data_IF_751670951870
#
_entry.id   IF_751670951870
#
_cell.length_a   1.000
_cell.length_b   1.000
_cell.length_c   1.000
_cell.angle_alpha   90.00
_cell.angle_beta   90.00
_cell.angle_gamma   90.00
#
_symmetry.space_group_name_H-M   'P 1'
#
loop_
_entity.id
_entity.type
_entity.pdbx_description
1 polymer ?
#
# COMPACT_ATOMS: atom_id res chain seq x y z
N UNK A 1 -1.51 -9.46 -30.62
CA UNK A 1 -1.25 -7.98 -29.81
C UNK A 1 0.13 -8.12 -29.05
N UNK A 2 0.90 -7.31 -29.05
CA UNK A 2 2.02 -7.13 -28.38
C UNK A 2 1.88 -6.14 -27.31
N UNK A 3 1.43 -6.55 -26.02
CA UNK A 3 1.07 -6.00 -24.39
C UNK A 3 2.51 -6.23 -24.22
N UNK A 4 2.95 -5.06 -23.71
CA UNK A 4 3.51 -5.29 -22.24
C UNK A 4 3.20 -4.50 -20.88
N UNK A 5 3.62 -4.71 -19.56
CA UNK A 5 3.28 -4.55 -18.36
C UNK A 5 4.56 -3.93 -17.74
N UNK A 6 4.31 -2.68 -17.16
CA UNK A 6 5.26 -2.21 -16.94
C UNK A 6 5.30 -1.03 -15.48
N UNK A 7 6.12 -1.76 -14.69
CA UNK A 7 6.51 -1.32 -13.26
C UNK A 7 7.13 -0.13 -13.40
N UNK A 8 7.29 1.13 -13.35
CA UNK A 8 8.73 2.12 -13.39
C UNK A 8 9.55 1.87 -12.17
N UNK A 9 10.52 2.51 -12.31
CA UNK A 9 11.37 2.92 -11.19
C UNK A 9 12.55 3.86 -11.07
N UNK A 10 12.78 5.00 -10.22
CA UNK A 10 13.06 6.24 -10.86
C UNK A 10 13.76 6.27 -9.30
N UNK A 11 14.89 5.45 -8.96
CA UNK A 11 15.42 5.68 -7.72
C UNK A 11 14.79 5.53 -6.41
N UNK A 12 13.73 5.63 -6.45
CA UNK A 12 12.87 5.40 -5.23
C UNK A 12 12.19 4.02 -5.33
N UNK A 13 12.42 3.23 -4.47
CA UNK A 13 11.39 1.91 -4.38
C UNK A 13 10.16 2.07 -3.80
N UNK A 14 9.44 1.07 -4.27
CA UNK A 14 7.82 1.20 -4.07
C UNK A 14 7.65 0.02 -3.58
N UNK A 15 7.94 -0.43 -2.15
CA UNK A 15 7.87 -1.37 -1.07
C UNK A 15 6.84 -2.77 -1.91
N UNK A 16 5.79 -1.65 -1.58
CA UNK A 16 4.22 -2.68 -1.83
C UNK A 16 3.15 -1.63 -2.44
N UNK A 17 2.07 -2.17 -2.31
CA UNK A 17 1.09 -1.55 -2.84
C UNK A 17 -0.43 -1.57 -1.43
N UNK A 18 0.72 -1.60 -0.48
CA UNK A 18 -0.47 -1.06 0.89
C UNK A 18 -1.04 0.07 0.19
N UNK A 19 -2.38 -0.04 1.26
CA UNK A 19 -3.09 1.33 0.55
C UNK A 19 -3.67 0.96 -1.06
N UNK A 20 -3.66 -0.26 -1.78
CA UNK A 20 -4.24 -0.22 -2.65
C UNK A 20 -3.80 0.90 -3.66
N UNK A 21 -2.91 0.26 -4.47
CA UNK A 21 -1.90 1.19 -5.63
C UNK A 21 -1.53 2.40 -5.24
N UNK A 22 -1.55 2.75 -3.86
CA UNK A 22 -0.83 4.14 -3.31
C UNK A 22 0.68 4.15 -3.33
N UNK A 23 0.81 2.70 -3.26
CA UNK A 23 2.64 2.84 -3.06
C UNK A 23 2.74 3.13 -1.58
N UNK A 24 3.99 2.48 -0.91
CA UNK A 24 4.64 2.79 0.26
C UNK A 24 5.99 2.95 -0.42
N UNK A 25 6.21 4.27 -0.39
CA UNK A 25 8.30 4.21 -0.67
C UNK A 25 9.08 4.43 0.37
N UNK A 26 10.13 3.43 0.08
CA UNK A 26 11.14 3.16 0.61
C UNK A 26 12.28 3.16 0.19
N UNK A 27 13.24 4.10 1.47
CA UNK A 27 14.59 3.94 1.12
C UNK A 27 15.42 2.39 1.32
N UNK A 28 14.55 0.92 2.16
CA UNK A 28 14.96 0.24 2.11
C UNK A 28 15.39 -0.95 0.39
N UNK A 29 15.57 -1.76 0.64
CA UNK A 29 15.78 -2.14 -1.25
C UNK A 29 14.53 -3.36 -1.04
N UNK A 30 13.74 -3.60 -0.01
CA UNK A 30 12.48 -4.72 0.01
C UNK A 30 11.50 -4.39 -1.29
N UNK A 31 10.83 -5.21 -1.95
CA UNK A 31 9.87 -5.00 -3.03
C UNK A 31 9.03 -5.73 -2.47
N UNK A 32 7.55 -6.02 -2.89
CA UNK A 32 6.54 -7.06 -3.49
C UNK A 32 6.25 -6.65 -4.13
N UNK A 33 5.45 -8.23 -5.20
CA UNK A 33 4.60 -7.78 -6.17
C UNK A 33 3.72 -6.81 -5.73
N UNK A 34 3.49 -6.24 -7.30
CA UNK A 34 2.33 -5.44 -7.60
C UNK A 34 1.03 -6.74 -7.88
N UNK A 35 -0.02 -7.23 -6.71
CA UNK A 35 -0.92 -8.14 -7.39
C UNK A 35 -1.67 -7.86 -8.07
N UNK A 36 -2.20 -6.30 -8.58
CA UNK A 36 -3.01 -5.96 -9.59
C UNK A 36 -2.05 -6.25 -10.83
N UNK A 37 -0.88 -6.19 -11.51
CA UNK A 37 -0.06 -6.46 -12.10
C UNK A 37 -0.10 -7.81 -12.30
N UNK A 38 0.07 -8.64 -11.40
CA UNK A 38 0.20 -10.04 -11.25
C UNK A 38 -0.80 -11.01 -11.98
N UNK A 39 -2.22 -10.61 -11.07
CA UNK A 39 -3.33 -11.07 -11.98
C UNK A 39 -3.34 -10.52 -13.37
N UNK A 40 -3.20 -9.00 -13.80
CA UNK A 40 -3.21 -8.74 -15.21
C UNK A 40 -2.44 -9.49 -15.90
N UNK A 41 -1.24 -9.74 -15.80
CA UNK A 41 -0.71 -10.59 -16.89
C UNK A 41 -1.19 -12.33 -16.52
N UNK A 42 -1.12 -12.91 -15.59
CA UNK A 42 -1.94 -14.22 -15.55
C UNK A 42 -3.30 -13.92 -16.11
N UNK A 43 -3.99 -12.82 -16.17
CA UNK A 43 -5.48 -13.23 -17.25
C UNK A 43 -4.87 -12.89 -18.73
N UNK A 44 -3.96 -12.03 -19.42
CA UNK A 44 -3.41 -11.92 -20.48
C UNK A 44 -2.56 -13.14 -20.93
N UNK A 45 -2.28 -13.47 -19.87
CA UNK A 45 -0.79 -14.91 -20.45
C UNK A 45 -2.46 -16.12 -20.73
N UNK A 46 -3.17 -16.39 -20.59
CA UNK A 46 -4.32 -17.25 -20.85
C UNK A 46 -5.33 -16.86 -22.14
N UNK A 47 -4.81 -15.74 -22.84
CA UNK A 47 -5.25 -15.03 -23.94
C UNK A 47 -3.93 -15.67 -25.39
N UNK A 48 -4.11 -16.72 -25.95
CA UNK A 48 -3.82 -17.09 -27.17
C UNK A 48 -3.15 -15.62 -27.87
N UNK A 49 -4.01 -14.57 -28.07
CA UNK A 49 -4.26 -13.94 -29.03
C UNK A 49 -3.37 -12.98 -28.75
N UNK A 50 -2.44 -12.53 -27.31
CA UNK A 50 -1.73 -12.04 -26.80
C UNK A 50 -0.09 -12.37 -26.57
N UNK A 51 0.84 -11.17 -27.10
CA UNK A 51 2.40 -11.70 -26.93
C UNK A 51 2.34 -10.76 -25.93
N UNK A 52 2.64 -11.26 -23.97
CA UNK A 52 2.74 -10.26 -23.35
C UNK A 52 4.09 -10.91 -23.13
N UNK A 53 4.86 -9.38 -22.38
CA UNK A 53 6.01 -9.04 -22.12
C UNK A 53 5.85 -8.03 -20.91
N UNK A 54 6.97 -8.24 -19.48
CA UNK A 54 6.53 -7.79 -18.18
C UNK A 54 7.93 -7.09 -18.16
N UNK A 55 7.88 -5.68 -17.39
CA UNK A 55 8.79 -5.08 -17.03
C UNK A 55 8.72 -4.44 -15.68
N UNK A 56 9.12 -5.47 -14.26
CA UNK A 56 9.27 -4.59 -12.79
C UNK A 56 10.38 -4.42 -12.59
N UNK A 57 10.16 -2.72 -13.39
CA UNK A 57 11.53 -1.77 -13.02
C UNK A 57 11.79 -1.74 -11.82
N UNK A 58 10.58 -1.84 -10.92
CA UNK A 58 10.95 -1.13 -9.36
C UNK A 58 12.01 -2.79 -8.55
N UNK A 59 11.36 -3.80 -9.13
CA UNK A 59 12.01 -5.13 -8.61
C UNK A 59 13.28 -5.30 -9.10
N UNK A 60 13.44 -5.24 -10.48
CA UNK A 60 15.23 -5.04 -10.88
C UNK A 60 15.89 -3.66 -10.92
N UNK A 61 15.37 -2.59 -10.08
CA UNK A 61 15.70 -1.63 -10.24
C UNK A 61 16.44 -0.57 -11.51
N UNK A 62 15.81 -1.17 -12.46
CA UNK A 62 16.04 -0.33 -14.00
C UNK A 62 15.40 1.07 -14.07
N UNK A 63 16.19 2.13 -14.31
CA UNK A 63 16.41 3.43 -14.96
C UNK A 63 15.32 3.00 -15.66
N UNK A 64 14.90 4.68 -16.53
CA UNK A 64 13.68 4.54 -17.63
C UNK A 64 14.79 3.86 -18.65
N UNK A 65 16.03 4.91 -18.67
CA UNK A 65 17.38 4.16 -19.73
C UNK A 65 17.22 2.47 -20.25
N UNK A 66 17.19 2.35 -19.08
CA UNK A 66 17.79 0.93 -19.12
C UNK A 66 16.09 -0.26 -19.45
N UNK A 67 15.10 0.49 -19.20
CA UNK A 67 14.00 0.06 -19.76
C UNK A 67 13.45 -0.18 -21.33
N UNK A 68 14.21 1.25 -21.30
CA UNK A 68 13.73 1.55 -23.12
C UNK A 68 14.85 0.73 -23.81
N UNK A 69 15.97 0.21 -23.39
CA UNK A 69 17.22 -0.62 -24.18
C UNK A 69 16.69 -1.97 -23.83
N UNK A 70 15.79 -1.90 -22.70
CA UNK A 70 15.14 -3.55 -22.77
C UNK A 70 13.98 -3.97 -23.17
N UNK A 71 13.48 -2.75 -23.85
CA UNK A 71 11.97 -2.44 -24.77
C UNK A 71 12.32 -2.67 -25.94
N UNK A 72 12.77 -4.04 -26.95
CA UNK A 72 13.38 -4.37 -28.23
C UNK A 72 12.42 -4.67 -29.10
N UNK A 73 11.20 -4.89 -28.61
CA UNK A 73 9.51 -5.16 -29.54
C UNK A 73 8.82 -3.66 -29.92
N UNK A 74 8.07 -3.61 -30.84
CA UNK A 74 6.98 -2.44 -30.50
C UNK A 74 5.88 -3.50 -30.22
N UNK A 75 5.46 -3.05 -29.06
CA UNK A 75 4.20 -3.30 -28.34
C UNK A 75 3.01 -2.53 -29.42
N UNK A 76 1.78 -3.27 -29.24
CA UNK A 76 0.51 -2.76 -29.55
C UNK A 76 0.05 -1.74 -28.39
N UNK A 77 0.47 -2.17 -27.22
CA UNK A 77 -0.15 -1.58 -25.74
C UNK A 77 1.11 -1.34 -25.27
N UNK A 78 1.14 -0.62 -23.99
CA UNK A 78 2.34 -0.28 -23.01
C UNK A 78 0.90 0.29 -21.68
N UNK A 79 0.71 -0.53 -20.58
CA UNK A 79 0.47 -0.63 -19.82
C UNK A 79 1.08 -0.02 -18.47
N UNK A 80 1.46 1.22 -18.18
CA UNK A 80 2.60 1.41 -17.42
C UNK A 80 1.33 1.79 -16.05
N UNK A 81 1.79 0.85 -14.64
CA UNK A 81 1.46 1.14 -13.46
C UNK A 81 2.17 2.20 -12.31
N UNK A 82 1.32 3.06 -11.92
CA UNK A 82 1.74 4.27 -11.63
C UNK A 82 1.65 4.05 -10.42
N UNK A 83 2.02 4.47 -9.28
CA UNK A 83 2.03 4.73 -7.43
C UNK A 83 2.03 6.32 -7.14
N UNK A 84 1.20 6.83 -6.25
CA UNK A 84 1.38 7.64 -5.78
C UNK A 84 2.74 8.46 -5.32
N UNK A 85 3.51 8.09 -5.40
CA UNK A 85 4.77 8.22 -4.42
C UNK A 85 5.66 8.81 -5.73
N UNK A 86 5.18 8.14 -7.08
CA UNK A 86 6.01 8.42 -8.39
C UNK A 86 5.39 8.75 -9.35
N UNK A 87 4.12 9.02 -9.32
CA UNK A 87 3.32 9.17 -9.84
C UNK A 87 3.30 10.80 -11.14
N UNK A 88 4.08 11.77 -10.83
CA UNK A 88 4.81 12.80 -11.37
C UNK A 88 5.79 11.89 -12.69
N UNK A 89 6.58 11.73 -11.89
CA UNK A 89 7.78 10.83 -12.89
C UNK A 89 7.23 9.50 -13.85
N UNK A 90 5.79 9.01 -13.19
CA UNK A 90 5.18 8.18 -14.09
C UNK A 90 4.26 9.01 -15.28
N UNK A 91 3.89 9.98 -15.50
CA UNK A 91 3.23 11.00 -15.97
C UNK A 91 4.41 11.44 -17.17
N UNK A 92 5.59 11.96 -16.66
CA UNK A 92 6.67 11.96 -17.58
C UNK A 92 7.19 11.24 -18.27
N UNK A 93 7.39 9.78 -18.00
CA UNK A 93 7.83 8.69 -18.76
C UNK A 93 7.02 8.05 -19.98
N UNK A 94 5.63 7.94 -19.57
CA UNK A 94 4.67 7.96 -20.36
C UNK A 94 4.22 8.52 -21.19
N UNK A 95 4.59 10.09 -20.88
CA UNK A 95 4.93 11.33 -22.10
C UNK A 95 5.91 11.63 -23.08
N UNK A 96 7.25 10.77 -22.23
CA UNK A 96 8.32 10.58 -22.74
C UNK A 96 8.61 9.81 -24.11
N UNK A 97 7.95 8.33 -23.74
CA UNK A 97 7.74 7.31 -24.85
C UNK A 97 6.67 8.20 -25.94
N UNK A 98 5.77 8.62 -25.37
CA UNK A 98 5.04 9.25 -27.29
C UNK A 98 5.84 10.21 -27.68
N UNK A 99 6.48 11.29 -27.21
CA UNK A 99 6.83 12.31 -27.62
C UNK A 99 8.71 11.69 -28.58
N UNK A 100 8.79 10.36 -28.10
CA UNK A 100 9.94 9.58 -28.87
C UNK A 100 9.81 8.44 -29.66
N UNK A 101 8.21 8.76 -30.49
CA UNK A 101 8.14 7.71 -31.84
C UNK A 101 7.35 6.50 -31.06
N UNK A 102 7.19 5.84 -30.12
CA UNK A 102 6.42 4.94 -29.65
C UNK A 102 5.20 5.01 -29.86
N UNK A 103 4.68 3.95 -31.08
CA UNK A 103 3.31 4.06 -31.55
C UNK A 103 2.46 3.77 -31.01
N UNK A 104 3.10 2.51 -29.77
CA UNK A 104 1.92 2.42 -29.19
C UNK A 104 1.23 2.88 -27.94
N UNK A 105 0.29 2.56 -27.98
CA UNK A 105 -1.18 2.98 -27.14
C UNK A 105 -0.26 2.70 -26.02
N UNK A 106 -0.53 4.20 -24.76
CA UNK A 106 0.40 4.45 -23.75
C UNK A 106 -1.45 4.38 -22.85
N UNK A 107 -0.93 3.43 -21.74
CA UNK A 107 -2.30 3.40 -20.51
C UNK A 107 -1.73 3.69 -19.32
N UNK A 108 -2.12 4.45 -19.10
CA UNK A 108 -1.41 4.44 -17.25
C UNK A 108 -2.46 4.39 -16.33
N UNK A 109 -2.20 3.09 -15.43
CA UNK A 109 -2.94 2.56 -14.12
C UNK A 109 -2.75 2.93 -12.77
N UNK A 110 -3.62 2.54 -12.27
CA UNK A 110 -3.10 2.97 -10.64
C UNK A 110 -4.34 4.03 -10.22
N UNK A 111 -4.34 4.18 -8.79
CA UNK A 111 -5.06 5.00 -8.09
C UNK A 111 -5.33 6.40 -7.98
N UNK A 112 -3.91 6.89 -8.42
CA UNK A 112 -3.58 7.87 -8.17
C UNK A 112 -3.85 8.68 -9.71
N UNK A 113 -3.56 8.30 -10.80
CA UNK A 113 -3.69 8.25 -11.84
C UNK A 113 -5.04 8.37 -12.67
N UNK A 114 -6.07 7.59 -11.91
CA UNK A 114 -7.71 8.00 -11.90
C UNK A 114 -7.95 8.99 -11.06
N UNK A 115 -7.58 9.55 -9.98
CA UNK A 115 -7.41 10.67 -9.22
C UNK A 115 -7.34 11.91 -9.98
N UNK A 116 -5.97 12.53 -10.80
CA UNK A 116 -5.54 12.95 -11.74
C UNK A 116 -5.91 12.92 -13.36
N UNK A 117 -7.00 12.11 -13.44
CA UNK A 117 -7.32 12.09 -14.48
C UNK A 117 -7.45 13.36 -15.02
N UNK A 118 -8.17 13.73 -14.82
CA UNK A 118 -8.69 15.27 -15.46
C UNK A 118 -7.51 16.41 -15.74
N UNK A 119 -6.92 16.22 -14.59
CA UNK A 119 -5.16 16.70 -15.20
C UNK A 119 -4.43 16.48 -15.97
N UNK A 120 -4.31 15.12 -15.79
CA UNK A 120 -3.10 14.41 -17.21
C UNK A 120 -4.10 14.64 -18.32
N UNK A 121 -5.06 14.55 -18.51
CA UNK A 121 -5.65 14.94 -20.04
C UNK A 121 -5.86 16.21 -20.45
N UNK A 122 -5.41 17.25 -19.52
CA UNK A 122 -5.32 18.46 -19.98
C UNK A 122 -3.78 18.58 -20.23
N UNK A 123 -2.41 18.50 -19.20
CA UNK A 123 -1.48 18.60 -19.32
C UNK A 123 -0.28 17.76 -20.11
N UNK A 124 -0.98 16.35 -19.93
CA UNK A 124 -0.44 15.25 -20.92
C UNK A 124 -1.28 14.31 -22.22
N UNK A 125 -1.77 15.15 -22.95
CA UNK A 125 -3.19 14.92 -23.89
C UNK A 125 -2.53 13.69 -24.83
N UNK A 126 -1.17 13.91 -24.94
CA UNK A 126 -0.30 12.20 -25.29
C UNK A 126 -0.71 11.18 -24.98
N UNK A 127 -1.10 11.17 -23.77
CA UNK A 127 -0.96 9.44 -23.11
C UNK A 127 -2.52 9.29 -23.59
N UNK A 128 -2.59 8.25 -24.09
CA UNK A 128 -3.76 7.33 -24.75
C UNK A 128 -5.15 7.14 -23.59
N UNK A 129 -4.72 6.68 -22.51
CA UNK A 129 -6.06 6.17 -21.95
C UNK A 129 -5.30 6.24 -20.53
N UNK A 130 -6.43 6.56 -19.23
CA UNK A 130 -6.17 6.62 -17.90
C UNK A 130 -6.77 5.94 -17.13
N UNK A 131 -6.83 4.63 -16.81
CA UNK A 131 -8.14 3.71 -16.27
C UNK A 131 -8.24 3.63 -15.19
N UNK A 132 -9.82 4.23 -14.68
CA UNK A 132 -10.99 4.72 -14.36
C UNK A 132 -11.04 3.00 -13.02
N UNK A 133 -10.71 1.63 -13.35
CA UNK A 133 -10.34 0.61 -12.83
C UNK A 133 -9.03 0.03 -12.36
N UNK A 134 -8.57 -0.76 -11.98
CA UNK A 134 -7.53 -1.53 -11.29
C UNK A 134 -7.04 -2.27 -12.44
N UNK A 135 -5.80 -2.52 -12.65
CA UNK A 135 -5.26 -2.99 -14.22
C UNK A 135 -5.47 -3.96 -14.39
N UNK A 136 -5.84 -5.22 -13.39
CA UNK A 136 -6.46 -6.37 -13.84
C UNK A 136 -7.56 -6.54 -14.60
N UNK A 137 -8.41 -5.23 -13.95
CA UNK A 137 -10.28 -5.40 -14.71
C UNK A 137 -10.09 -4.62 -16.06
N UNK A 138 -9.15 -3.63 -15.75
CA UNK A 138 -8.87 -2.66 -17.37
C UNK A 138 -7.89 -3.62 -18.18
N UNK A 139 -7.02 -4.68 -18.31
CA UNK A 139 -6.46 -5.70 -19.33
C UNK A 139 -7.57 -6.40 -19.30
N UNK A 140 -8.86 -7.13 -18.40
CA UNK A 140 -9.59 -7.88 -18.75
C UNK A 140 -10.76 -7.28 -19.31
N UNK A 141 -10.75 -6.07 -19.59
CA UNK A 141 -12.20 -5.24 -20.35
C UNK A 141 -11.25 -4.92 -21.99
N UNK A 142 -10.13 -4.61 -21.90
CA UNK A 142 -9.55 -4.62 -23.03
C UNK A 142 -9.21 -6.03 -23.91
N UNK A 143 -9.19 -7.14 -23.13
CA UNK A 143 -8.97 -9.07 -23.69
C UNK A 143 -10.75 -8.94 -24.08
N UNK A 144 -11.77 -8.28 -23.99
CA UNK A 144 -13.05 -8.51 -24.23
C UNK A 144 -13.80 -9.46 -23.15
N UNK A 145 -13.22 -8.97 -21.82
CA UNK A 145 -14.13 -9.74 -20.52
C UNK A 145 -13.45 -10.98 -20.25
N UNK A 146 -12.73 -11.61 -19.97
CA UNK A 146 -12.34 -13.54 -20.01
C UNK A 146 -12.81 -13.28 -19.02
N UNK A 147 -13.32 -12.79 -17.55
CA UNK A 147 -13.42 -13.53 -16.44
C UNK A 147 -14.64 -13.24 -16.82
N UNK A 148 -15.15 -14.83 -16.27
CA UNK A 148 -16.64 -14.60 -15.89
C UNK A 148 -17.70 -13.57 -15.15
N UNK A 149 -16.73 -12.92 -14.00
CA UNK A 149 -17.30 -12.03 -13.20
C UNK A 149 -15.94 -11.15 -12.88
N UNK A 150 -16.35 -10.13 -12.33
CA UNK A 150 -15.63 -8.73 -11.75
C UNK A 150 -15.17 -9.23 -10.10
N UNK A 151 -15.48 -10.02 -9.76
CA UNK A 151 -14.75 -10.92 -8.71
C UNK A 151 -13.52 -11.13 -8.26
N UNK A 152 -12.87 -10.99 -7.99
CA UNK A 152 -11.61 -11.42 -6.99
C UNK A 152 -11.73 -13.12 -6.89
N UNK A 153 -12.87 -13.95 -6.85
CA UNK A 153 -13.53 -15.21 -7.18
C UNK A 153 -12.93 -15.92 -8.86
N UNK A 154 -13.08 -14.83 -9.38
CA UNK A 154 -13.20 -14.99 -10.87
C UNK A 154 -11.67 -14.89 -11.76
N UNK A 155 -10.24 -14.80 -10.61
CA UNK A 155 -9.12 -14.46 -10.92
C UNK A 155 -8.62 -16.36 -11.53
N UNK A 156 -7.79 -15.90 -12.38
CA UNK A 156 -6.94 -17.32 -12.52
C UNK A 156 -6.27 -17.57 -10.99
N UNK A 157 -5.31 -19.00 -11.08
CA UNK A 157 -4.67 -18.91 -9.46
C UNK A 157 -3.05 -18.17 -10.47
N UNK A 158 -2.87 -17.18 -9.24
CA UNK A 158 -1.89 -16.25 -9.77
C UNK A 158 -0.64 -17.07 -10.32
N UNK A 159 0.12 -16.10 -10.90
CA UNK A 159 0.91 -16.88 -11.90
C UNK A 159 2.54 -16.29 -11.96
N UNK A 160 3.50 -16.05 -10.88
CA UNK A 160 4.30 -15.25 -10.49
C UNK A 160 5.64 -15.76 -11.25
N UNK A 161 5.94 -16.41 -12.21
CA UNK A 161 6.89 -17.13 -12.80
C UNK A 161 6.63 -16.04 -13.92
N UNK A 162 6.16 -15.25 -14.22
CA UNK A 162 5.60 -14.48 -15.37
C UNK A 162 6.62 -13.16 -14.83
N UNK A 163 7.42 -12.62 -13.44
CA UNK A 163 7.69 -11.99 -13.17
C UNK A 163 9.35 -12.39 -11.94
N UNK A 164 9.97 -11.41 -12.30
CA UNK A 164 11.25 -11.47 -11.39
C UNK A 164 11.41 -11.98 -9.76
N UNK A 165 10.13 -12.89 -9.75
CA UNK A 165 10.61 -13.15 -8.37
C UNK A 165 11.37 -13.71 -7.38
N UNK A 166 12.34 -14.38 -7.83
CA UNK A 166 13.94 -13.92 -7.19
C UNK A 166 14.26 -12.90 -6.83
N UNK A 167 13.56 -11.33 -6.76
CA UNK A 167 13.47 -10.48 -6.46
C UNK A 167 12.79 -9.60 -5.61
N UNK A 168 11.30 -10.81 -5.19
CA UNK A 168 10.68 -10.31 -4.45
C UNK A 168 11.36 -10.77 -2.30
N UNK A 169 12.28 -10.04 -2.18
CA UNK A 169 12.88 -10.73 -0.30
C UNK A 169 12.74 -9.58 0.22
N UNK A 170 12.99 -9.93 1.55
CA UNK A 170 13.50 -9.24 2.61
C UNK A 170 14.68 -8.84 2.49
N UNK A 171 14.96 -7.46 3.27
CA UNK A 171 16.49 -7.28 3.81
C UNK A 171 17.26 -8.64 4.03
N UNK A 172 16.83 -9.38 4.39
CA UNK A 172 17.35 -11.11 4.98
C UNK A 172 17.65 -11.89 4.04
N UNK A 173 17.26 -11.26 2.67
CA UNK A 173 17.09 -12.47 1.15
C UNK A 173 16.01 -13.77 1.42
N UNK A 174 14.86 -13.91 2.78
CA UNK A 174 14.43 -14.36 2.53
C UNK A 174 13.27 -13.95 1.23
N UNK A 175 12.45 -14.87 0.54
CA UNK A 175 11.37 -14.49 -0.72
C UNK A 175 9.94 -14.65 0.24
N UNK A 176 9.79 -13.03 -0.53
CA UNK A 176 7.92 -12.73 0.31
C UNK A 176 7.31 -12.92 -1.03
N UNK A 177 6.24 -13.88 -0.98
CA UNK A 177 5.06 -13.80 -1.66
C UNK A 177 4.11 -12.34 -0.79
N UNK A 178 3.01 -12.71 -1.72
CA UNK A 178 1.65 -11.81 -1.64
C UNK A 178 0.80 -12.33 -2.35
N UNK A 179 -0.97 -12.46 -1.48
CA UNK A 179 -1.87 -13.12 -2.39
C UNK A 179 -3.12 -12.25 -1.42
N UNK A 180 -4.10 -12.57 -2.27
CA UNK A 180 -5.37 -11.87 -1.57
C UNK A 180 -6.13 -13.13 -1.31
N UNK A 181 -6.83 -13.34 0.42
CA UNK A 181 -8.23 -13.85 0.11
C UNK A 181 -9.56 -12.80 0.85
N UNK A 182 -9.26 -11.87 0.21
CA UNK A 182 -10.37 -11.03 -0.08
C UNK A 182 -9.66 -9.84 -0.16
N UNK A 183 -10.91 -8.77 -0.74
CA UNK A 183 -10.46 -7.51 -1.55
C UNK A 183 -11.62 -6.26 -0.66
N UNK A 184 -11.51 -4.78 -0.83
CA UNK A 184 -12.20 -4.01 0.01
C UNK A 184 -12.63 -4.20 1.06
N UNK A 185 -12.99 -3.13 1.89
CA UNK A 185 -13.91 -3.18 3.47
C UNK A 185 -15.30 -2.70 3.31
N UNK A 186 -15.70 -3.28 3.78
CA UNK A 186 -17.54 -2.65 4.43
C UNK A 186 -17.58 -2.00 5.42
N UNK A 187 -16.44 -1.37 6.33
CA UNK A 187 -16.62 -0.90 7.37
C UNK A 187 -16.25 0.20 6.80
N UNK A 188 -16.47 1.12 6.20
CA UNK A 188 -15.75 1.95 5.18
C UNK A 188 -15.52 3.85 5.83
N UNK A 189 -14.47 3.69 6.68
CA UNK A 189 -13.77 4.42 7.31
C UNK A 189 -13.74 5.37 6.57
N UNK A 190 -13.80 6.87 6.43
CA UNK A 190 -13.75 8.21 5.66
C UNK A 190 -12.43 8.37 5.44
N UNK A 191 -11.33 8.12 6.32
CA UNK A 191 -9.67 8.66 5.78
C UNK A 191 -9.62 7.01 5.01
N UNK A 192 -10.26 6.56 5.23
CA UNK A 192 -9.30 5.06 4.77
C UNK A 192 -9.50 5.25 2.62
N UNK A 193 -8.36 4.59 2.18
CA UNK A 193 -8.47 4.87 1.05
C UNK A 193 -9.22 2.97 0.76
N UNK A 194 -8.85 2.61 0.84
CA UNK A 194 -9.35 0.94 0.46
C UNK A 194 -10.78 1.04 0.19
N UNK A 195 -12.05 1.83 1.20
CA UNK A 195 -13.66 1.94 0.70
C UNK A 195 -13.54 2.99 -1.05
N UNK A 196 -12.94 3.85 -1.17
CA UNK A 196 -12.61 4.78 -2.21
C UNK A 196 -12.08 3.99 -3.45
N UNK A 197 -11.23 2.80 -3.24
CA UNK A 197 -10.70 2.13 -4.30
C UNK A 197 -11.55 1.14 -4.86
N UNK A 198 -11.98 -0.16 -4.21
CA UNK A 198 -12.48 -1.73 -3.95
C UNK A 198 -13.80 -1.06 -3.72
N UNK A 199 -14.51 0.11 -3.03
CA UNK A 199 -15.85 -0.19 -2.99
C UNK A 199 -16.42 -0.48 -1.38
N UNK A 200 -17.30 -0.07 -0.53
CA UNK A 200 -17.26 -0.21 0.56
C UNK A 200 -18.40 -1.68 0.79
N UNK A 201 -17.56 -2.97 0.26
CA UNK A 201 -18.08 -4.12 0.45
C UNK A 201 -16.60 -5.05 0.61
N UNK A 202 -17.23 -6.09 0.86
CA UNK A 202 -16.31 -7.25 0.43
C UNK A 202 -16.55 -7.88 -0.41
N UNK A 203 -15.08 -8.33 -1.25
CA UNK A 203 -14.99 -9.36 -2.49
C UNK A 203 -14.15 -10.27 -1.90
N UNK A 204 -14.42 -11.72 -1.86
CA UNK A 204 -13.56 -12.92 -1.24
C UNK A 204 -13.66 -13.97 -2.41
N UNK A 205 -12.12 -14.59 -2.88
CA UNK A 205 -11.71 -15.60 -2.70
C UNK A 205 -12.10 -17.02 -2.30
N UNK A 206 -12.43 -17.71 -3.01
CA UNK A 206 -12.92 -19.25 -2.56
C UNK A 206 -11.60 -19.96 -1.82
N UNK A 207 -11.83 -20.39 -1.10
CA UNK A 207 -10.68 -20.76 -0.05
C UNK A 207 -9.56 -22.10 -0.78
N UNK A 208 -10.41 -23.16 -1.35
CA UNK A 208 -9.74 -23.76 -2.64
C UNK A 208 -8.14 -23.10 -3.52
N UNK A 209 -9.31 -21.93 -4.31
CA UNK A 209 -8.39 -21.13 -4.97
C UNK A 209 -7.06 -19.90 -4.15
N UNK A 210 -7.42 -19.72 -2.87
CA UNK A 210 -6.39 -18.85 -1.81
C UNK A 210 -5.36 -20.33 -1.63
N UNK A 211 -5.49 -21.76 -1.49
CA UNK A 211 -4.91 -22.56 -1.29
C UNK A 211 -3.95 -22.75 -2.73
N UNK A 212 -4.42 -22.85 -3.77
CA UNK A 212 -4.24 -23.41 -5.07
C UNK A 212 -2.70 -22.02 -5.01
N UNK A 213 -3.52 -20.51 -5.35
CA UNK A 213 -2.36 -19.92 -4.86
C UNK A 213 -1.08 -19.82 -4.23
N UNK A 214 -1.31 -20.39 -3.14
CA UNK A 214 -0.70 -20.51 -1.62
C UNK A 214 0.87 -21.79 -2.24
N UNK A 215 -0.23 -23.01 -2.56
CA UNK A 215 0.94 -24.00 -3.57
C UNK A 215 1.63 -23.68 -4.44
N UNK A 216 1.23 -22.89 -5.34
CA UNK A 216 1.80 -22.24 -6.33
C UNK A 216 2.74 -21.37 -5.90
N UNK A 217 3.19 -20.02 -4.84
CA UNK A 217 4.09 -19.70 -4.46
C UNK A 217 4.95 -20.80 -3.23
N UNK A 218 4.56 -21.62 -2.71
CA UNK A 218 5.41 -22.16 -1.97
C UNK A 218 5.97 -23.80 -3.04
N UNK A 219 5.63 -23.49 -4.20
CA UNK A 219 6.37 -24.49 -5.44
C UNK A 219 7.71 -23.47 -6.16
N UNK A 220 7.47 -22.19 -5.92
CA UNK A 220 8.44 -21.26 -6.82
C UNK A 220 9.71 -21.24 -4.98
N UNK A 221 9.21 -21.67 -4.04
CA UNK A 221 10.58 -21.40 -2.97
C UNK A 221 10.17 -20.47 -2.29
N UNK A 222 8.83 -19.80 -2.23
CA UNK A 222 8.67 -18.69 -1.19
C UNK A 222 7.93 -19.46 0.25
N UNK A 223 8.97 -19.20 1.48
CA UNK A 223 8.78 -19.09 2.51
C UNK A 223 7.51 -19.01 3.47
N UNK A 224 7.37 -17.33 3.19
CA UNK A 224 6.83 -16.14 3.78
C UNK A 224 5.47 -15.78 3.08
N UNK A 225 4.12 -15.82 3.65
CA UNK A 225 3.45 -14.90 3.02
C UNK A 225 2.80 -14.10 3.54
N UNK A 226 2.22 -12.70 2.34
CA UNK A 226 1.12 -11.79 3.34
C UNK A 226 0.19 -12.09 2.40
N UNK A 227 -1.13 -12.02 3.42
CA UNK A 227 -1.78 -11.75 3.25
C UNK A 227 -2.61 -10.07 2.84
N UNK A 228 -2.84 -9.96 1.99
CA UNK A 228 -2.91 -8.03 1.24
C UNK A 228 -4.45 -7.75 1.66
N UNK A 229 -5.11 -8.75 2.44
CA UNK A 229 -6.61 -8.18 2.55
C UNK A 229 -6.76 -6.55 3.67
N UNK A 230 -7.86 -5.97 3.00
CA UNK A 230 -7.78 -4.78 3.90
C UNK A 230 -8.60 -4.97 5.83
N UNK A 231 -8.81 -6.76 5.41
CA UNK A 231 -9.69 -6.73 6.83
C UNK A 231 -9.67 -8.77 7.05
N UNK A 232 -8.43 -9.22 6.64
CA UNK A 232 -8.58 -10.63 6.80
C UNK A 232 -9.19 -11.35 7.68
N UNK A 233 -9.42 -10.94 8.45
CA UNK A 233 -10.85 -11.95 9.42
C UNK A 233 -12.07 -11.34 9.11
N UNK A 234 -12.36 -10.56 8.44
CA UNK A 234 -14.08 -9.91 8.09
C UNK A 234 -15.00 -11.28 7.87
N UNK A 235 -14.59 -12.37 7.61
CA UNK A 235 -15.20 -13.65 7.51
C UNK A 235 -14.59 -14.90 8.25
N UNK A 236 -15.39 -15.19 9.51
CA UNK A 236 -14.50 -15.73 10.44
C UNK A 236 -14.94 -16.86 9.96
N UNK A 237 -15.28 -17.43 9.58
CA UNK A 237 -15.86 -19.12 9.08
C UNK A 237 -14.42 -19.48 7.74
N UNK A 238 -14.63 -18.28 6.95
CA UNK A 238 -13.79 -18.95 5.87
C UNK A 238 -12.23 -18.68 6.40
N UNK A 239 -12.13 -17.96 7.38
CA UNK A 239 -10.29 -18.10 8.03
C UNK A 239 -10.39 -19.08 8.40
N UNK A 240 -11.22 -19.94 9.58
CA UNK A 240 -11.36 -21.13 9.87
C UNK A 240 -10.81 -22.45 8.62
N UNK A 241 -11.78 -22.25 7.95
CA UNK A 241 -11.50 -23.23 6.64
C UNK A 241 -10.39 -23.16 6.00
N UNK A 242 -9.87 -21.71 5.79
CA UNK A 242 -8.49 -22.04 5.37
C UNK A 242 -7.16 -22.35 6.18
N UNK A 243 -7.49 -21.79 7.16
CA UNK A 243 -6.19 -22.83 8.64
C UNK A 243 -6.53 -23.88 8.15
N UNK A 244 -7.60 -24.72 8.99
CA UNK A 244 -7.85 -25.89 8.73
C UNK A 244 -6.95 -26.74 7.36
N UNK A 245 -7.42 -26.39 5.93
CA UNK A 245 -6.88 -26.67 5.05
C UNK A 245 -5.56 -26.68 4.93
N UNK A 246 -4.39 -25.57 5.24
CA UNK A 246 -3.51 -25.65 5.29
C UNK A 246 -3.02 -26.31 6.69
N UNK A 247 -3.52 -26.62 7.52
CA UNK A 247 -3.12 -27.85 8.54
C UNK A 247 -2.89 -28.84 7.75
N UNK A 248 -3.97 -29.53 7.17
CA UNK A 248 -4.45 -30.66 7.00
C UNK A 248 -3.69 -31.15 5.79
N UNK A 249 -3.29 -30.56 4.80
CA UNK A 249 -2.39 -30.25 3.84
C UNK A 249 -1.31 -30.63 4.25
N UNK A 250 -0.90 -30.29 5.22
CA UNK A 250 0.65 -30.45 5.99
C UNK A 250 1.69 -28.97 5.06
N UNK A 251 1.00 -27.35 4.59
CA UNK A 251 1.82 -26.84 4.20
C UNK A 251 2.30 -26.20 5.12
N UNK A 252 3.54 -25.98 4.78
CA UNK A 252 4.66 -25.17 6.12
C UNK A 252 4.89 -23.73 5.43
N UNK A 253 4.99 -22.52 5.97
CA UNK A 253 4.86 -21.00 5.80
C UNK A 253 4.51 -20.66 6.85
N UNK A 254 5.37 -19.17 6.96
CA UNK A 254 4.98 -18.17 7.41
C UNK A 254 4.29 -17.17 6.91
N UNK A 255 3.62 -16.86 7.51
CA UNK A 255 2.43 -15.68 7.03
C UNK A 255 1.74 -14.32 8.07
N UNK A 256 2.00 -13.22 6.99
CA UNK A 256 1.10 -12.19 7.67
C UNK A 256 -0.20 -11.79 7.30
N UNK A 257 -0.60 -10.97 7.94
CA UNK A 257 -1.71 -10.42 7.74
C UNK A 257 -2.23 -9.21 8.37
N UNK A 258 -3.31 -8.10 8.03
CA UNK A 258 -3.38 -7.19 8.76
C UNK A 258 -5.07 -7.21 8.76
N UNK A 259 -5.69 -6.59 9.89
CA UNK A 259 -7.25 -7.29 10.34
C UNK A 259 -7.33 -6.35 11.11
N UNK A 260 -8.66 -6.27 12.01
CA UNK A 260 -9.24 -5.50 13.41
C UNK A 260 -8.96 -6.37 14.49
N UNK A 261 -8.86 -5.14 15.47
CA UNK A 261 -8.88 -6.77 16.71
C UNK A 261 -10.27 -7.15 17.18
N UNK A 262 -11.38 -6.34 17.29
CA UNK A 262 -12.22 -6.80 17.13
C UNK A 262 -12.78 -8.21 16.72
N UNK A 263 -12.19 -8.50 15.63
CA UNK A 263 -12.81 -9.81 15.20
C UNK A 263 -12.34 -10.72 15.84
N UNK A 264 -10.91 -10.39 16.42
CA UNK A 264 -9.96 -11.81 17.25
C UNK A 264 -10.99 -12.13 18.16
N UNK A 265 -10.73 -13.25 18.83
CA UNK A 265 -10.83 -14.61 19.93
C UNK A 265 -9.56 -14.99 20.18
N UNK A 266 -9.89 -15.71 21.03
CA UNK A 266 -8.26 -16.69 21.65
C UNK A 266 -8.28 -17.97 20.41
N UNK A 267 -10.07 -18.76 20.00
CA UNK A 267 -10.11 -19.45 19.14
C UNK A 267 -9.42 -19.50 18.11
N UNK A 268 -9.68 -18.19 17.54
CA UNK A 268 -9.36 -17.88 15.96
C UNK A 268 -8.02 -17.43 16.25
N UNK A 269 -7.46 -16.98 17.03
CA UNK A 269 -6.28 -16.69 17.27
C UNK A 269 -4.97 -18.22 16.97
N UNK A 270 -5.23 -18.79 17.94
CA UNK A 270 -4.66 -20.44 18.02
C UNK A 270 -4.95 -21.00 16.79
N UNK A 271 -5.90 -21.30 15.82
CA UNK A 271 -6.26 -21.71 14.85
C UNK A 271 -5.16 -21.31 13.23
N UNK A 272 -5.06 -20.02 13.66
CA UNK A 272 -4.11 -19.21 12.68
C UNK A 272 -2.61 -19.08 12.83
N UNK A 273 -2.34 -19.26 14.45
CA UNK A 273 -0.79 -19.44 14.85
C UNK A 273 -0.51 -20.99 14.45
N UNK A 274 -1.49 -22.00 14.66
CA UNK A 274 -1.12 -23.74 14.26
C UNK A 274 -0.81 -23.89 12.51
N UNK A 275 -1.59 -22.56 12.19
CA UNK A 275 -1.79 -22.58 10.41
C UNK A 275 0.00 -21.88 9.97
N UNK A 276 0.69 -21.26 10.93
CA UNK A 276 1.58 -20.83 10.51
C UNK A 276 1.77 -18.93 10.69
N UNK A 277 0.91 -18.37 11.20
CA UNK A 277 0.84 -17.30 11.47
C UNK A 277 1.55 -16.41 12.91
N UNK A 278 2.35 -15.63 11.90
CA UNK A 278 4.13 -15.68 12.82
C UNK A 278 3.63 -13.18 13.10
N UNK A 279 3.17 -12.93 12.29
CA UNK A 279 2.93 -11.51 12.32
C UNK A 279 1.46 -10.97 12.20
N UNK A 280 1.10 -9.86 12.47
CA UNK A 280 -0.56 -9.57 12.60
C UNK A 280 0.07 -7.90 13.08
N UNK A 281 -1.33 -7.17 12.06
CA UNK A 281 -1.19 -5.88 12.05
C UNK A 281 -2.43 -5.40 12.38
N UNK A 282 -2.88 -4.13 12.92
CA UNK A 282 -4.23 -3.73 12.92
C UNK A 282 -3.77 -2.11 13.63
N UNK A 283 -5.08 -1.22 13.33
CA UNK A 283 -5.51 0.15 13.37
C UNK A 283 -6.19 0.14 14.42
N UNK A 284 -5.16 0.58 15.76
CA UNK A 284 -5.87 1.69 16.81
C UNK A 284 -6.69 2.95 16.02
N UNK A 285 -5.55 3.83 15.88
CA UNK A 285 -5.50 4.62 15.49
C UNK A 285 -5.36 5.86 16.00
N UNK A 286 -6.25 6.24 17.38
CA UNK A 286 -6.25 7.47 18.13
C UNK A 286 -6.92 7.10 19.51
N UNK A 287 -6.50 7.75 20.28
CA UNK A 287 -7.29 7.68 21.90
C UNK A 287 -8.48 8.21 21.45
N UNK A 288 -9.14 9.28 20.67
CA UNK A 288 -10.02 10.08 21.19
C UNK A 288 -10.86 9.31 20.73
N UNK A 289 -12.02 9.12 21.11
CA UNK A 289 -13.08 8.19 20.84
C UNK A 289 -14.48 9.39 19.86
N UNK A 290 -14.24 10.47 20.08
CA UNK A 290 -15.12 10.96 19.24
C UNK A 290 -14.45 11.03 17.93
N UNK A 291 -13.34 11.82 18.06
CA UNK A 291 -12.37 11.71 16.78
C UNK A 291 -12.59 10.35 15.73
N UNK A 292 -12.36 9.33 16.23
CA UNK A 292 -12.93 8.15 15.67
C UNK A 292 -14.37 7.44 15.04
N UNK A 293 -15.34 7.95 15.89
CA UNK A 293 -16.61 8.26 15.57
C UNK A 293 -16.86 9.34 14.27
N UNK A 294 -16.61 10.28 14.44
CA UNK A 294 -16.54 10.84 12.93
C UNK A 294 -16.08 10.48 12.06
N UNK A 295 -14.86 9.74 12.13
CA UNK A 295 -14.61 9.00 10.67
C UNK A 295 -15.20 7.48 10.96
N UNK A 296 -16.50 7.48 11.27
CA UNK A 296 -16.99 6.09 11.33
C UNK A 296 -16.09 4.61 11.54
N UNK A 297 -15.19 5.19 12.57
CA UNK A 297 -14.34 4.11 12.90
C UNK A 297 -14.88 3.56 14.72
N UNK A 298 -15.19 2.12 14.78
CA UNK A 298 -15.67 1.97 15.68
C UNK A 298 -14.57 1.75 17.12
N UNK A 299 -14.97 2.55 18.22
CA UNK A 299 -14.14 2.44 18.93
C UNK A 299 -13.81 1.10 20.24
N UNK A 300 -13.02 0.56 20.37
CA UNK A 300 -12.77 -0.54 21.37
C UNK A 300 -12.47 -0.36 23.08
N UNK A 301 -12.88 -0.95 23.78
CA UNK A 301 -12.63 -1.33 25.26
C UNK A 301 -11.06 -1.51 25.02
N UNK A 302 -10.31 -0.82 25.98
CA UNK A 302 -8.80 -0.95 26.46
C UNK A 302 -8.45 -2.50 26.88
N UNK A 303 -9.76 -2.48 27.87
CA UNK A 303 -8.89 -3.82 28.41
C UNK A 303 -9.48 -5.19 27.73
N UNK A 304 -10.25 -5.33 27.01
CA UNK A 304 -9.92 -6.23 25.94
C UNK A 304 -8.85 -6.06 24.28
N UNK A 305 -8.87 -4.86 24.18
CA UNK A 305 -7.83 -4.94 23.34
C UNK A 305 -6.63 -5.19 23.87
N UNK A 306 -6.03 -4.71 24.61
CA UNK A 306 -4.88 -4.92 25.65
C UNK A 306 -4.75 -6.59 25.72
N UNK A 307 -6.04 -7.38 26.31
CA UNK A 307 -5.81 -9.17 26.88
C UNK A 307 -5.95 -9.27 25.36
N UNK A 308 -6.23 -9.49 23.94
CA UNK A 308 -6.39 -9.99 22.70
C UNK A 308 -4.21 -9.74 22.51
N UNK A 309 -3.93 -8.44 22.62
CA UNK A 309 -2.72 -8.16 21.85
C UNK A 309 -1.53 -9.20 23.22
N UNK A 310 -1.97 -9.25 24.48
CA UNK A 310 -0.90 -10.30 25.27
C UNK A 310 -1.38 -11.66 24.85
N UNK A 311 -2.21 -11.56 24.55
CA UNK A 311 -2.40 -13.47 24.17
C UNK A 311 -1.92 -13.35 22.84
N UNK A 312 -2.03 -12.34 21.94
CA UNK A 312 -1.12 -12.96 20.56
C UNK A 312 0.45 -13.35 21.00
N UNK A 313 0.89 -12.24 22.18
CA UNK A 313 2.13 -12.25 22.66
C UNK A 313 2.58 -13.76 23.37
N UNK A 314 1.59 -14.52 24.14
CA UNK A 314 2.13 -15.46 24.86
C UNK A 314 2.19 -16.34 23.51
N UNK A 315 1.62 -16.20 22.26
CA UNK A 315 1.69 -17.58 21.24
C UNK A 315 3.06 -16.97 20.34
N UNK A 316 3.81 -15.93 20.71
CA UNK A 316 4.90 -15.76 20.26
C UNK A 316 4.84 -14.54 18.75
N UNK A 317 3.25 -14.25 18.53
CA UNK A 317 2.99 -13.79 17.43
C UNK A 317 3.71 -12.04 17.42
N UNK A 318 4.13 -11.42 16.19
CA UNK A 318 4.92 -10.21 16.70
C UNK A 318 3.27 -9.21 15.61
N UNK A 319 2.84 -8.40 16.89
CA UNK A 319 2.18 -7.50 16.70
C UNK A 319 2.47 -6.01 16.26
N UNK A 320 1.92 -5.34 15.38
CA UNK A 320 2.24 -4.14 15.15
C UNK A 320 0.71 -3.52 14.32
N UNK A 321 0.99 -2.23 15.59
CA UNK A 321 -0.11 -1.38 15.55
C UNK A 321 -0.22 -0.17 15.19
N UNK A 322 -1.12 0.17 14.41
CA UNK A 322 -0.94 1.58 13.29
C UNK A 322 -1.81 2.96 14.08
N UNK A 323 -1.27 3.57 14.25
CA UNK A 323 -1.81 4.80 14.71
C UNK A 323 -1.52 6.14 13.52
N UNK A 324 -2.84 7.23 13.64
CA UNK A 324 -3.20 8.27 12.79
C UNK A 324 -2.54 9.03 13.79
N UNK A 325 -1.60 10.39 13.26
CA UNK A 325 -1.39 11.53 13.72
C UNK A 325 -1.89 12.79 12.62
N UNK A 326 -2.04 14.24 12.83
CA UNK A 326 -2.22 14.98 12.32
C UNK A 326 -3.98 14.59 11.90
N UNK A 327 -4.87 14.42 12.79
CA UNK A 327 -6.61 14.74 12.24
C UNK A 327 -6.86 16.33 12.36
N UNK A 328 -7.23 16.82 11.48
CA UNK A 328 -7.77 18.96 11.67
C UNK A 328 -7.95 19.22 13.15
N UNK A 329 -8.36 18.32 13.80
CA UNK A 329 -8.79 19.14 15.19
C UNK A 329 -7.23 18.62 16.23
N UNK A 330 -6.68 18.01 15.60
CA UNK A 330 -5.84 17.51 16.82
C UNK A 330 -4.99 18.28 17.28
N UNK A 331 -4.26 18.25 18.54
CA UNK A 331 -4.19 19.32 20.07
C UNK A 331 -3.13 18.36 20.28
N UNK A 332 -1.89 18.88 20.98
CA UNK A 332 -0.98 17.98 22.05
C UNK A 332 -1.50 17.66 22.77
N UNK A 333 -1.97 17.96 23.33
CA UNK A 333 -3.01 16.93 24.19
C UNK A 333 -3.59 15.39 24.06
N UNK A 334 -3.79 15.72 22.60
CA UNK A 334 -5.25 14.66 22.24
C UNK A 334 -3.90 13.57 21.61
N UNK A 335 -2.53 14.07 20.90
CA UNK A 335 -1.56 13.68 20.48
C UNK A 335 -0.77 12.91 21.48
N UNK A 336 -0.97 13.65 22.52
CA UNK A 336 -0.43 12.54 23.85
C UNK A 336 -0.62 11.90 24.46
N UNK A 337 -2.32 11.71 24.29
CA UNK A 337 -2.93 10.78 24.82
C UNK A 337 -2.85 9.30 23.48
N UNK A 338 -2.82 9.46 22.59
CA UNK A 338 -2.61 8.53 21.83
C UNK A 338 -1.10 7.72 21.93
N UNK A 339 -0.26 8.65 22.20
CA UNK A 339 0.71 8.18 22.36
C UNK A 339 0.65 7.12 23.83
N UNK A 340 0.35 7.77 24.63
CA UNK A 340 0.30 7.01 26.03
C UNK A 340 -0.84 5.59 25.61
N UNK A 341 -1.97 5.95 25.16
CA UNK A 341 -2.51 4.77 24.19
C UNK A 341 -1.63 3.52 24.07
N UNK A 342 -0.93 3.88 22.36
CA UNK A 342 0.37 3.31 22.29
C UNK A 342 0.83 2.28 23.72
N UNK A 343 2.02 3.27 24.24
CA UNK A 343 2.38 2.43 25.64
C UNK A 343 1.54 1.51 26.20
N UNK A 344 0.46 1.36 26.81
CA UNK A 344 -0.53 1.14 27.82
C UNK A 344 -1.43 -0.74 26.82
N UNK A 345 -1.03 -0.23 25.63
CA UNK A 345 -1.52 -1.64 24.84
C UNK A 345 -0.01 -2.09 24.29
N UNK A 346 1.05 -1.80 24.31
CA UNK A 346 1.72 -2.35 24.44
C UNK A 346 2.85 -3.13 23.01
N UNK A 347 1.95 -3.02 22.17
CA UNK A 347 2.28 -3.76 20.92
C UNK A 347 3.15 -4.04 20.55
N UNK A 348 3.89 -5.04 20.02
CA UNK A 348 5.79 -5.32 19.79
C UNK A 348 6.32 -4.10 18.78
N UNK A 349 5.82 -3.72 17.96
CA UNK A 349 5.66 -2.67 16.84
C UNK A 349 4.58 -1.39 17.14
N UNK A 350 4.89 -0.33 16.25
CA UNK A 350 4.12 0.94 16.62
C UNK A 350 4.11 1.60 15.40
N UNK A 351 3.00 2.54 14.48
CA UNK A 351 4.02 3.00 13.59
C UNK A 351 2.35 4.39 13.47
N UNK A 352 2.95 5.22 13.63
CA UNK A 352 2.22 6.64 13.23
C UNK A 352 2.23 7.01 11.65
N UNK A 353 1.34 7.01 11.29
CA UNK A 353 1.08 7.44 10.25
C UNK A 353 0.09 8.90 10.15
N UNK A 354 0.30 9.92 8.99
CA UNK A 354 -0.15 10.72 9.15
C UNK A 354 -1.35 10.74 8.25
N UNK A 355 -2.25 11.61 9.05
CA UNK A 355 -4.05 11.70 9.05
C UNK A 355 -4.15 11.73 6.90
N UNK A 356 -4.57 11.40 6.00
CA UNK A 356 -4.33 11.71 5.10
C UNK A 356 -6.15 11.34 4.79
N UNK A 357 -6.41 12.78 4.31
CA UNK A 357 -7.76 13.23 3.66
C UNK A 357 -8.54 11.79 2.73
N UNK A 358 -9.52 12.06 2.70
CA UNK A 358 -10.22 11.45 1.68
C UNK A 358 -9.59 11.45 0.11
N UNK A 359 -9.37 10.57 -0.76
CA UNK A 359 -8.75 10.83 -2.01
C UNK A 359 -9.90 10.92 -3.37
N UNK A 360 -10.75 11.47 -3.06
CA UNK A 360 -12.36 11.05 -3.90
C UNK A 360 -11.97 13.27 -4.06
N UNK A 361 -12.12 13.08 -5.55
CA UNK A 361 -11.55 14.61 -6.29
C UNK A 361 -12.48 15.56 -6.02
N UNK A 362 -14.52 15.04 -5.54
CA UNK A 362 -15.20 15.81 -4.82
C UNK A 362 -14.71 16.22 -3.35
N UNK A 363 -14.28 14.83 -2.27
CA UNK A 363 -14.64 15.28 -1.24
C UNK A 363 -13.51 16.36 -0.86
N UNK A 364 -12.10 15.97 -1.56
CA UNK A 364 -11.28 17.32 -1.30
C UNK A 364 -11.72 18.42 -1.97
N UNK A 365 -12.31 18.61 -2.91
CA UNK A 365 -12.56 20.02 -3.06
C UNK A 365 -13.66 20.70 -2.05
N UNK A 366 -14.25 19.61 -1.80
CA UNK A 366 -15.50 20.12 -0.26
C UNK A 366 -14.35 20.47 1.13
N UNK A 367 -13.82 19.49 1.28
CA UNK A 367 -12.80 19.32 2.49
C UNK A 367 -11.63 20.93 2.40
N UNK A 368 -11.55 20.95 1.26
CA UNK A 368 -10.61 22.19 0.72
C UNK A 368 -10.81 23.01 -0.57
N UNK A 369 -11.73 23.46 0.04
CA UNK A 369 -12.23 24.82 -1.33
C UNK A 369 -10.81 25.60 -1.83
N UNK A 370 -10.96 25.34 -3.18
CA UNK A 370 -9.22 25.65 -3.97
C UNK A 370 -8.80 25.22 -4.15
N UNK A 371 -8.28 24.31 -3.73
CA UNK A 371 -7.30 23.51 -3.50
C UNK A 371 -6.96 22.92 -4.76
N UNK A 372 -6.12 22.76 -6.04
CA UNK A 372 -5.52 22.17 -7.48
C UNK A 372 -4.65 20.94 -6.53
N UNK A 373 -5.49 19.69 -7.46
CA UNK A 373 -5.34 18.36 -7.27
C UNK A 373 -4.11 18.23 -8.89
N UNK A 374 -2.94 18.18 -8.09
CA UNK A 374 -2.10 18.29 -9.12
C UNK A 374 -0.94 16.86 -8.56
N UNK A 375 -0.07 16.35 -9.31
CA UNK A 375 0.62 15.35 -9.23
C UNK A 375 1.90 15.74 -8.13
N UNK A 376 2.36 16.95 -7.87
CA UNK A 376 2.81 17.14 -6.46
C UNK A 376 2.12 16.90 -5.31
N UNK A 377 1.23 16.52 -5.26
CA UNK A 377 0.20 16.74 -4.03
C UNK A 377 0.22 15.36 -3.40
N UNK A 378 1.18 14.28 -4.01
CA UNK A 378 1.01 12.90 -3.97
C UNK A 378 2.86 12.41 -3.42
N UNK A 379 3.57 13.60 -4.19
CA UNK A 379 5.26 13.03 -3.90
C UNK A 379 5.77 12.83 -2.18
N UNK A 380 6.35 12.16 -2.28
CA UNK A 380 6.36 11.27 -0.46
C UNK A 380 7.05 12.81 0.38
N UNK A 381 7.86 13.40 -0.48
CA UNK A 381 8.20 15.09 0.42
C UNK A 381 7.61 16.16 0.43
N UNK A 382 6.25 16.36 -0.38
CA UNK A 382 5.67 17.27 -0.81
C UNK A 382 4.19 17.04 -0.13
N UNK A 383 3.59 16.44 0.64
CA UNK A 383 2.53 16.06 0.74
C UNK A 383 1.34 17.00 1.60
N UNK A 384 1.35 17.66 0.65
CA UNK A 384 0.84 19.29 0.52
C UNK A 384 -0.79 19.06 1.34
N UNK A 385 -1.60 18.14 1.12
CA UNK A 385 -2.82 18.02 2.00
C UNK A 385 -2.76 17.58 3.13
N UNK A 386 -1.44 16.90 3.85
CA UNK A 386 -1.39 17.17 5.26
C UNK A 386 -0.93 18.73 5.61
N UNK A 387 -0.53 19.02 5.27
CA UNK A 387 -0.26 20.83 5.43
C UNK A 387 -1.73 21.64 5.68
N UNK A 388 -2.85 20.69 4.85
CA UNK A 388 -4.01 21.60 5.48
C UNK A 388 -5.20 21.29 6.41
N UNK A 389 -4.71 19.75 6.87
CA UNK A 389 -5.21 18.95 7.43
C UNK A 389 -5.28 19.48 9.12
N UNK A 390 -4.11 19.81 9.41
CA UNK A 390 -3.89 19.95 11.20
C UNK A 390 -3.70 21.16 11.25
N UNK A 391 -4.54 21.90 11.83
CA UNK A 391 -4.38 23.45 12.38
C UNK A 391 -3.77 23.57 12.97
N UNK A 392 -3.36 22.67 13.96
CA UNK A 392 -2.29 23.48 15.31
C UNK A 392 -0.70 22.86 15.08
N UNK A 393 -0.44 21.78 13.57
CA UNK A 393 0.95 21.26 13.45
C UNK A 393 1.02 22.11 11.89
N UNK A 394 2.32 22.20 11.78
CA UNK A 394 2.92 22.75 9.89
C UNK A 394 3.47 21.25 9.66
N UNK A 395 3.22 21.20 8.25
CA UNK A 395 4.19 19.86 7.95
C UNK A 395 5.22 19.30 8.83
N UNK A 396 6.13 20.36 8.84
CA UNK A 396 7.24 19.73 9.74
C UNK A 396 7.26 19.11 10.10
N UNK A 397 6.52 19.84 11.72
CA UNK A 397 6.01 19.60 12.58
C UNK A 397 5.68 17.78 12.69
N UNK A 398 4.76 17.56 11.25
CA UNK A 398 3.94 16.86 11.49
C UNK A 398 4.74 15.12 11.14
N UNK A 399 6.16 15.63 9.82
CA UNK A 399 6.42 14.74 9.67
C UNK A 399 7.92 14.40 10.06
N UNK A 400 8.50 15.52 11.26
CA UNK A 400 9.08 14.98 12.64
C UNK A 400 8.25 14.06 13.31
N UNK A 401 7.08 14.29 13.75
CA UNK A 401 6.16 13.72 14.51
C UNK A 401 6.23 12.23 14.30
N UNK A 402 5.63 12.35 12.60
CA UNK A 402 5.76 10.40 11.95
C UNK A 402 7.01 9.86 12.90
N UNK A 403 8.03 10.10 12.18
CA UNK A 403 9.30 9.44 12.75
C UNK A 403 9.68 9.38 13.49
N UNK A 404 9.35 10.59 14.82
CA UNK A 404 10.10 10.33 16.24
C UNK A 404 9.32 9.91 17.18
N UNK A 405 7.62 9.95 17.06
CA UNK A 405 6.96 8.77 17.93
C UNK A 405 7.12 7.38 17.60
N UNK A 406 7.14 6.93 16.19
CA UNK A 406 7.35 5.45 15.69
C UNK A 406 8.62 5.22 16.41
N UNK A 407 10.09 5.97 16.38
CA UNK A 407 11.32 5.89 17.06
C UNK A 407 11.05 5.82 18.42
N UNK A 408 10.89 6.52 19.41
CA UNK A 408 10.32 6.68 20.92
C UNK A 408 9.85 5.29 21.12
N UNK A 409 8.79 5.19 20.36
CA UNK A 409 7.97 3.81 20.60
C UNK A 409 8.84 2.76 20.62
N UNK A 410 9.87 2.24 19.94
CA UNK A 410 10.74 1.27 19.06
C UNK A 410 11.56 1.32 20.41
N UNK A 411 12.35 2.23 20.68
CA UNK A 411 13.21 2.60 21.89
C UNK A 411 12.75 2.23 23.13
N UNK A 412 11.37 2.07 23.53
CA UNK A 412 11.29 1.63 25.14
C UNK A 412 11.54 3.12 25.55
N UNK A 413 11.32 4.37 25.09
CA UNK A 413 11.19 5.39 25.48
C UNK A 413 9.81 5.38 26.94
N UNK A 414 10.30 5.40 28.06
CA UNK A 414 9.02 6.18 28.99
C UNK A 414 8.42 7.14 28.28
N UNK A 415 6.76 7.88 28.78
CA UNK A 415 6.24 8.63 29.05
C UNK A 415 7.05 9.61 29.23
N UNK A 416 7.54 10.20 27.96
CA UNK A 416 8.21 11.99 28.02
C UNK A 416 6.85 12.74 28.87
N UNK A 417 6.92 13.48 29.89
CA UNK A 417 6.54 14.37 30.84
C UNK A 417 6.06 15.17 29.96
N UNK A 418 6.20 15.50 28.85
CA UNK A 418 5.62 16.59 27.70
C UNK A 418 6.71 16.39 26.72
N UNK A 419 5.37 15.41 25.89
CA UNK A 419 5.56 15.20 24.32
C UNK A 419 6.04 16.56 23.31
N UNK A 420 5.45 17.71 23.75
CA UNK A 420 5.48 18.91 23.36
C UNK A 420 7.16 19.46 23.66
N UNK A 421 7.49 19.38 24.79
CA UNK A 421 8.82 19.75 25.23
C UNK A 421 9.77 19.17 24.61
N UNK A 422 9.81 17.96 24.63
CA UNK A 422 10.70 17.13 23.82
C UNK A 422 10.76 17.02 22.32
N UNK A 423 9.58 17.39 21.61
CA UNK A 423 9.24 18.01 20.20
C UNK A 423 10.43 19.39 20.05
N UNK A 424 9.71 20.76 20.82
CA UNK A 424 10.57 21.69 20.77
C UNK A 424 12.29 21.12 20.95
N UNK A 425 12.48 21.48 21.83
CA UNK A 425 14.22 20.66 21.70
C UNK A 425 15.12 19.84 20.63
N UNK A 426 13.82 19.27 20.04
CA UNK A 426 14.71 18.07 19.35
C UNK A 426 14.55 18.58 18.16
N UNK A 427 13.40 19.67 17.70
CA UNK A 427 13.30 20.64 16.45
C UNK A 427 14.42 21.18 15.94
N UNK A 428 15.26 22.10 16.93
CA UNK A 428 16.48 22.17 16.43
C UNK A 428 17.23 22.00 15.90
N UNK A 429 17.62 20.69 16.31
CA UNK A 429 18.57 19.37 15.49
C UNK A 429 18.43 18.90 14.04
N UNK A 430 16.50 18.93 13.94
CA UNK A 430 16.11 18.24 12.68
C UNK A 430 16.27 19.22 11.89
N UNK A 431 16.38 20.57 11.45
CA UNK A 431 16.34 22.02 11.18
C UNK A 431 17.38 21.77 10.02
N UNK A 432 18.61 20.83 10.51
CA UNK A 432 19.68 20.40 10.00
C UNK A 432 19.01 19.38 8.37
N UNK A 433 18.48 18.46 9.28
CA UNK A 433 17.96 17.15 8.35
C UNK A 433 16.85 17.43 7.39
N UNK A 434 15.85 18.40 7.89
CA UNK A 434 14.76 19.29 6.55
C UNK A 434 15.57 19.67 5.47
N UNK A 435 16.60 20.73 6.03
CA UNK A 435 17.29 21.50 4.98
C UNK A 435 18.72 20.46 4.45
N UNK A 436 19.03 19.74 4.74
CA UNK A 436 19.58 18.62 3.90
C UNK A 436 18.77 17.87 2.46
N UNK A 437 17.17 17.70 3.22
CA UNK A 437 16.38 16.84 2.51
C UNK A 437 15.95 17.47 1.13
N UNK A 438 15.17 19.09 1.82
CA UNK A 438 15.28 20.22 0.60
C UNK A 438 16.30 20.63 -0.20
N UNK A 439 17.90 20.55 0.23
CA UNK A 439 18.89 20.83 -0.49
C UNK A 439 18.93 19.56 -1.89
N UNK A 440 18.59 18.35 -1.21
CA UNK A 440 18.62 16.81 -2.04
C UNK A 440 17.64 16.69 -3.22
N UNK A 441 16.45 17.35 -2.81
CA UNK A 441 15.54 17.34 -3.30
C UNK A 441 15.58 18.65 -4.50
N UNK A 442 15.99 19.70 -3.76
CA UNK A 442 15.76 20.71 -5.27
C UNK A 442 17.17 20.37 -6.44
N UNK A 443 17.80 19.61 -6.01
CA UNK A 443 18.98 18.91 -6.89
C UNK A 443 18.31 18.07 -7.76
N UNK A 444 17.50 17.08 -7.25
CA UNK A 444 16.52 16.19 -7.99
C UNK A 444 15.68 16.84 -8.59
N UNK A 445 14.97 17.98 -8.53
CA UNK A 445 14.11 18.51 -9.73
C UNK A 445 14.40 19.50 -11.21
N UNK A 446 15.56 19.28 -10.52
CA UNK A 446 16.88 20.22 -11.70
C UNK A 446 16.97 19.03 -13.03
N UNK A 447 17.12 17.58 -12.69
CA UNK A 447 17.29 16.69 -13.36
C UNK A 447 16.42 15.72 -14.28
N UNK A 448 16.38 16.21 -15.45
CA UNK A 448 15.20 15.18 -16.54
C UNK A 448 15.49 13.09 -15.80
N UNK A 449 14.48 13.14 -15.49
CA UNK A 449 14.05 11.28 -15.39
C UNK A 449 14.83 10.48 -16.43
N UNK A 450 15.12 11.39 -17.42
CA UNK A 450 16.02 10.45 -18.63
C UNK A 450 17.15 11.14 -18.31
N UNK A 451 17.94 11.71 -17.43
CA UNK A 451 19.21 11.85 -17.31
C UNK A 451 19.87 11.09 -15.98
N UNK A 452 18.83 10.70 -15.22
CA UNK A 452 18.93 9.35 -14.24
C UNK A 452 19.37 8.25 -14.70
#
# INVERSE_FOLDING_TARGET
MNLLLLRPYYGITIFSDMMGDLGIAEYLPQVLPDLSLVYAATIAKNDKSVKLDIIDANAEKLFPKDVIKRMEKKYDVIILKGASPTIKYDIEFASYLKNNNYTSRIVLTGHTAKLLKNWISEHAPEIDDISEVPTEYYVNNMLGNKLPSLSIDAFPTLDYTLFPYDKYSLITGELRGSLYMSRGCAVGCSYCPYASFYGKKFDFRSVDKVIDDIKHLLSLGFTTLQFRDQFFTADRKMVFELCRKIIEQGLKFEWYCETRLESLDNELIDIMVEAGMIFISFGVESAEGDTLQSYNRPVYGLERTKGLIDYLHEKNVITLAFYIVGFPDETWDTLQSTYNLALKLASKCAVFNIYMPSLKEEELKEQYPGIEITPDLFMPFENTLNLKSAKNFSLEQMLELKTQLSFLYQANVPEPDALQDAFENHLNSSKKYVSAVKSLRSKLEEVSIMDI
#
